data_IF_440665900381
#
_entry.id   IF_440665900381
#
_cell.length_a   1.000
_cell.length_b   1.000
_cell.length_c   1.000
_cell.angle_alpha   90.00
_cell.angle_beta   90.00
_cell.angle_gamma   90.00
#
_symmetry.space_group_name_H-M   'P 1'
#
loop_
_entity.id
_entity.type
_entity.pdbx_description
1 polymer ?
#
# COMPACT_ATOMS: atom_id res chain seq x y z
N UNK A 1 1.35 -15.99 12.03
CA UNK A 1 0.64 -14.51 11.51
C UNK A 1 1.95 -13.82 9.98
N UNK A 2 1.45 -13.12 9.41
CA UNK A 2 2.50 -12.58 8.74
C UNK A 2 3.05 -11.58 9.53
N UNK A 3 4.44 -11.34 9.10
CA UNK A 3 5.29 -10.77 9.93
C UNK A 3 6.05 -9.48 9.20
N UNK A 4 6.07 -8.24 9.71
CA UNK A 4 7.14 -7.84 9.12
C UNK A 4 8.63 -7.99 8.83
N UNK A 5 9.32 -8.03 7.50
CA UNK A 5 10.68 -8.12 7.31
C UNK A 5 11.77 -6.90 7.87
N UNK A 6 11.86 -6.87 8.80
CA UNK A 6 12.32 -6.05 10.07
C UNK A 6 13.66 -6.33 10.26
N UNK A 7 14.60 -5.73 9.99
CA UNK A 7 16.15 -5.98 11.01
C UNK A 7 16.92 -4.71 11.64
N UNK A 8 17.07 -5.24 12.79
CA UNK A 8 17.47 -4.47 13.68
C UNK A 8 18.75 -3.62 13.28
N UNK A 9 19.37 -4.45 13.16
CA UNK A 9 21.20 -4.59 12.63
C UNK A 9 21.03 -3.54 11.67
N UNK A 10 20.39 -3.79 10.59
CA UNK A 10 20.39 -2.13 9.91
C UNK A 10 20.14 -0.86 10.36
N UNK A 11 19.17 -0.74 11.30
CA UNK A 11 18.79 0.52 11.93
C UNK A 11 20.33 0.71 12.92
N UNK A 12 20.70 0.14 13.52
CA UNK A 12 22.00 0.28 14.50
C UNK A 12 22.76 0.48 13.59
N UNK A 13 23.27 0.03 12.38
CA UNK A 13 24.54 0.65 11.23
C UNK A 13 23.46 1.77 10.92
N UNK A 14 23.08 2.02 10.57
CA UNK A 14 22.57 3.85 10.32
C UNK A 14 22.60 4.64 10.72
N UNK A 15 23.60 5.76 10.23
CA UNK A 15 24.12 7.10 10.59
C UNK A 15 22.82 8.12 10.55
N UNK A 16 22.25 8.01 9.53
CA UNK A 16 21.69 8.99 8.63
C UNK A 16 20.12 9.18 9.65
N UNK A 17 19.64 7.95 9.74
CA UNK A 17 18.05 8.22 10.35
C UNK A 17 17.12 8.98 9.55
N UNK A 18 17.27 9.04 8.43
CA UNK A 18 16.44 9.76 7.79
C UNK A 18 14.92 9.42 7.52
N UNK A 19 14.60 8.56 7.94
CA UNK A 19 12.90 7.97 8.46
C UNK A 19 12.50 9.05 9.18
N UNK A 20 13.10 9.68 10.32
CA UNK A 20 12.59 10.51 11.57
C UNK A 20 13.56 11.79 11.55
N UNK A 21 14.84 12.07 10.92
CA UNK A 21 15.35 13.03 10.74
C UNK A 21 14.79 14.37 9.55
N UNK A 22 14.24 13.48 8.61
CA UNK A 22 13.64 13.97 7.26
C UNK A 22 12.46 14.14 6.96
N UNK A 23 11.63 14.14 8.69
CA UNK A 23 9.93 13.94 8.69
C UNK A 23 9.65 15.06 8.72
N UNK A 24 8.16 15.41 7.22
CA UNK A 24 7.99 17.06 7.38
C UNK A 24 6.74 17.33 8.10
N UNK A 25 6.95 16.43 9.44
CA UNK A 25 5.86 16.75 10.58
C UNK A 25 5.97 16.25 11.52
N UNK A 26 7.40 16.29 12.13
CA UNK A 26 7.68 16.33 13.19
C UNK A 26 9.22 16.57 13.01
N UNK A 27 9.36 17.58 13.54
CA UNK A 27 10.89 17.73 13.79
C UNK A 27 11.98 17.47 15.10
N UNK A 28 13.20 17.06 14.40
CA UNK A 28 13.67 16.23 15.13
C UNK A 28 15.21 16.13 14.90
N UNK A 29 16.00 16.94 15.84
CA UNK A 29 17.59 16.89 15.66
C UNK A 29 18.15 15.35 15.43
N UNK A 30 19.23 14.93 14.77
CA UNK A 30 20.10 13.47 14.62
C UNK A 30 20.00 12.96 16.15
N UNK A 31 19.99 13.34 17.02
CA UNK A 31 20.40 12.66 18.51
C UNK A 31 18.88 12.35 19.07
N UNK A 32 17.96 13.37 18.88
CA UNK A 32 16.73 13.09 18.93
C UNK A 32 15.78 11.97 18.30
N UNK A 33 16.02 12.30 17.14
CA UNK A 33 15.86 10.95 16.07
C UNK A 33 16.02 9.83 16.29
N UNK A 34 17.46 9.80 16.73
CA UNK A 34 17.56 7.96 17.09
C UNK A 34 17.28 7.66 18.51
N UNK A 35 17.50 8.46 19.65
CA UNK A 35 16.72 8.04 20.45
C UNK A 35 15.53 7.28 20.30
N UNK A 36 14.36 8.23 19.82
CA UNK A 36 13.07 7.97 19.95
C UNK A 36 13.04 6.75 18.79
N UNK A 37 13.72 6.35 17.66
CA UNK A 37 13.68 5.60 16.64
C UNK A 37 14.02 4.40 17.51
N UNK A 38 15.01 4.21 18.62
CA UNK A 38 15.35 3.05 19.43
C UNK A 38 14.06 2.69 20.08
N UNK A 39 13.32 3.63 20.39
CA UNK A 39 12.22 3.12 21.34
C UNK A 39 11.11 2.87 20.27
N UNK A 40 10.82 2.85 19.31
CA UNK A 40 10.14 2.32 18.35
C UNK A 40 10.72 1.27 17.77
N UNK A 41 11.51 0.49 17.63
CA UNK A 41 11.92 -0.23 17.11
C UNK A 41 11.76 -1.57 18.76
N UNK A 42 11.93 -1.08 19.58
CA UNK A 42 12.22 -1.67 20.65
C UNK A 42 10.96 -2.17 21.31
N UNK A 43 9.79 -1.46 20.63
CA UNK A 43 7.88 -1.54 21.55
C UNK A 43 8.10 -0.61 22.09
N UNK A 44 8.32 0.37 22.60
CA UNK A 44 8.21 1.46 23.71
C UNK A 44 7.64 2.35 23.23
N UNK A 45 7.07 3.06 24.76
CA UNK A 45 6.16 4.59 24.15
C UNK A 45 7.29 5.14 23.93
N UNK A 46 6.97 5.73 22.20
CA UNK A 46 7.29 7.19 21.41
C UNK A 46 6.17 7.84 21.14
N UNK A 47 6.74 9.57 21.41
CA UNK A 47 5.58 10.32 20.41
C UNK A 47 5.47 10.09 19.33
N UNK A 48 6.86 9.67 18.52
CA UNK A 48 6.77 9.61 17.10
C UNK A 48 5.45 8.87 16.63
N UNK A 49 4.56 7.63 17.50
CA UNK A 49 3.64 6.88 17.11
C UNK A 49 2.38 8.08 17.41
N UNK A 50 2.21 8.92 18.44
CA UNK A 50 1.12 9.84 18.02
C UNK A 50 1.04 11.00 17.34
N UNK A 51 2.30 11.30 16.68
CA UNK A 51 2.54 12.69 16.39
C UNK A 51 2.93 12.01 14.31
N UNK A 52 2.75 10.49 14.33
CA UNK A 52 2.28 10.38 12.97
C UNK A 52 2.06 10.64 12.17
N UNK A 53 1.50 11.53 11.14
CA UNK A 53 0.04 11.45 10.43
C UNK A 53 0.51 10.62 9.10
N UNK A 54 0.94 9.22 8.98
CA UNK A 54 0.74 8.76 8.05
C UNK A 54 1.25 8.55 6.45
N UNK A 55 1.92 9.78 6.29
CA UNK A 55 2.32 10.52 4.89
C UNK A 55 3.57 9.19 4.01
N UNK A 56 3.86 7.82 4.63
CA UNK A 56 4.89 7.17 3.99
C UNK A 56 6.09 7.65 3.97
N UNK A 57 6.37 8.78 3.79
CA UNK A 57 7.51 9.40 3.08
C UNK A 57 8.93 8.87 4.05
N UNK A 58 8.67 8.77 5.25
CA UNK A 58 10.28 7.47 5.87
C UNK A 58 10.37 6.19 4.95
N UNK A 59 9.23 6.11 4.37
CA UNK A 59 9.57 4.57 3.40
C UNK A 59 10.69 4.63 2.35
N UNK A 60 10.28 6.14 1.66
CA UNK A 60 11.18 6.43 0.74
C UNK A 60 12.45 6.61 0.73
N UNK A 61 12.66 7.71 2.29
CA UNK A 61 13.80 7.70 3.09
C UNK A 61 14.70 7.06 3.22
N UNK A 62 14.53 5.87 3.78
CA UNK A 62 15.39 4.70 4.54
C UNK A 62 16.16 4.30 3.40
N UNK A 63 17.83 4.17 3.54
CA UNK A 63 18.70 3.93 2.92
C UNK A 63 18.82 2.34 2.72
N UNK A 64 18.27 1.96 3.47
CA UNK A 64 18.40 -0.04 3.56
C UNK A 64 17.14 -0.53 3.39
N UNK A 65 16.46 0.29 2.85
CA UNK A 65 14.70 -0.24 2.54
C UNK A 65 14.40 -1.21 3.61
N UNK A 66 14.42 -0.82 4.66
CA UNK A 66 13.97 -1.65 6.35
C UNK A 66 12.78 -1.35 6.75
N UNK A 67 11.48 -1.25 6.03
CA UNK A 67 10.34 -0.42 5.98
C UNK A 67 9.66 0.49 7.44
N UNK A 68 10.40 1.40 7.91
CA UNK A 68 10.18 1.95 8.91
C UNK A 68 8.69 2.84 8.91
N UNK A 69 7.85 2.92 8.09
CA UNK A 69 6.71 3.38 7.92
C UNK A 69 6.05 2.18 8.62
N UNK A 70 5.92 1.01 7.92
CA UNK A 70 5.34 -0.21 8.49
C UNK A 70 5.49 -0.24 9.27
N UNK A 71 6.46 -0.60 10.76
CA UNK A 71 7.02 -1.06 12.03
C UNK A 71 6.43 0.44 12.66
N UNK A 72 6.24 1.57 12.16
CA UNK A 72 5.47 2.59 12.93
C UNK A 72 3.60 2.11 13.29
N UNK A 73 3.38 2.01 12.11
CA UNK A 73 1.73 1.59 11.98
C UNK A 73 1.91 -0.21 12.77
N UNK A 74 2.80 -1.12 12.31
CA UNK A 74 2.58 -1.86 14.19
C UNK A 74 2.68 -1.55 15.04
N UNK A 75 3.68 -0.96 15.63
CA UNK A 75 3.52 -0.06 16.89
C UNK A 75 2.16 0.46 17.48
N UNK A 76 1.88 1.66 15.91
CA UNK A 76 0.55 2.12 16.49
C UNK A 76 -0.22 1.05 17.09
N UNK A 77 -0.84 0.26 16.04
CA UNK A 77 -1.81 -1.27 15.95
C UNK A 77 -1.68 -1.35 17.90
N UNK A 78 -0.63 -2.00 17.83
CA UNK A 78 0.00 -2.89 19.17
C UNK A 78 -0.50 -2.22 20.56
N UNK A 79 -0.01 -0.77 20.69
CA UNK A 79 -0.38 0.41 21.61
C UNK A 79 -1.72 0.96 21.24
N UNK A 80 -2.61 0.48 20.70
CA UNK A 80 -4.13 1.07 20.36
C UNK A 80 -4.02 2.59 20.19
N UNK A 81 -3.15 3.82 19.63
CA UNK A 81 -2.44 4.79 18.80
C UNK A 81 -3.67 4.81 17.87
N UNK A 82 -4.79 5.57 17.94
CA UNK A 82 -5.83 5.57 16.78
C UNK A 82 -5.69 7.00 15.88
N UNK A 83 -5.79 6.91 14.80
CA UNK A 83 -6.07 7.83 13.93
C UNK A 83 -7.36 8.88 13.51
N UNK A 84 -8.44 7.74 14.35
CA UNK A 84 -9.58 7.60 14.46
C UNK A 84 -10.51 7.50 15.06
N UNK A 85 -11.47 7.94 15.55
CA UNK A 85 -12.47 7.34 16.42
C UNK A 85 -12.87 5.58 16.17
N UNK A 86 -12.70 4.81 17.27
CA UNK A 86 -12.74 3.64 17.13
C UNK A 86 -14.08 2.84 16.48
N UNK A 87 -14.98 3.99 16.42
CA UNK A 87 -16.06 3.39 15.69
C UNK A 87 -16.44 3.74 14.32
N UNK A 88 -15.88 4.52 14.08
CA UNK A 88 -15.64 4.69 12.79
C UNK A 88 -14.70 4.31 11.98
N UNK A 89 -13.08 3.81 12.76
CA UNK A 89 -12.57 2.54 11.93
C UNK A 89 -13.00 1.16 11.86
N UNK A 90 -13.92 0.79 12.96
CA UNK A 90 -14.65 -0.48 13.05
C UNK A 90 -15.38 -0.45 11.95
N UNK A 91 -16.57 0.54 11.28
CA UNK A 91 -17.73 0.71 10.58
C UNK A 91 -16.89 0.68 9.20
N UNK A 92 -15.40 1.34 8.89
CA UNK A 92 -14.78 1.26 7.70
C UNK A 92 -14.47 0.12 7.60
N UNK A 93 -13.80 -0.90 8.65
CA UNK A 93 -13.30 -2.04 8.36
C UNK A 93 -14.25 -2.87 7.73
N UNK A 94 -15.35 -2.78 8.60
CA UNK A 94 -16.55 -3.43 8.01
C UNK A 94 -17.23 -3.45 6.37
N UNK A 95 -17.27 -1.84 6.29
CA UNK A 95 -18.09 -1.57 5.15
C UNK A 95 -17.36 -2.07 3.90
N UNK A 96 -15.88 -2.09 3.74
CA UNK A 96 -15.13 -2.73 3.22
C UNK A 96 -14.68 -4.08 2.74
N UNK A 97 -15.40 -5.14 3.83
CA UNK A 97 -15.24 -6.35 4.08
C UNK A 97 -15.80 -7.01 2.74
N UNK A 98 -14.98 -7.98 2.49
CA UNK A 98 -15.58 -8.63 1.05
C UNK A 98 -16.50 -9.29 1.49
N UNK A 99 -17.75 -9.88 0.58
CA UNK A 99 -18.66 -10.08 1.42
C UNK A 99 -19.53 -11.15 -0.29
N UNK A 100 -18.31 -11.64 -0.92
CA UNK A 100 -18.90 -12.12 -2.33
C UNK A 100 -19.68 -11.75 -3.45
N UNK A 101 -19.01 -10.24 -3.44
CA UNK A 101 -20.21 -9.18 -4.25
C UNK A 101 -19.29 -8.18 -4.90
N UNK A 102 -18.72 -8.34 -6.12
CA UNK A 102 -17.78 -8.00 -6.91
C UNK A 102 -18.30 -7.51 -8.77
N UNK A 103 -17.79 -6.90 -9.39
CA UNK A 103 -17.91 -7.04 -10.60
C UNK A 103 -16.85 -7.30 -11.60
N UNK A 104 -16.82 -7.93 -12.34
CA UNK A 104 -16.05 -7.90 -13.49
C UNK A 104 -16.22 -7.59 -14.96
N UNK A 105 -15.88 -7.04 -15.99
CA UNK A 105 -15.40 -7.23 -17.34
C UNK A 105 -14.74 -8.39 -17.82
N UNK A 106 -14.94 -8.89 -19.27
CA UNK A 106 -14.29 -9.73 -19.56
C UNK A 106 -13.02 -9.62 -19.59
N UNK A 107 -11.94 -10.35 -18.41
CA UNK A 107 -11.08 -10.03 -17.76
C UNK A 107 -10.48 -11.41 -18.66
N UNK A 108 -9.03 -10.60 -19.49
CA UNK A 108 -8.00 -11.31 -20.16
C UNK A 108 -7.05 -10.94 -18.88
N UNK A 109 -5.62 -11.57 -20.15
CA UNK A 109 -4.67 -11.98 -19.16
C UNK A 109 -4.05 -10.27 -18.14
N UNK A 110 -4.08 -9.26 -19.48
CA UNK A 110 -3.90 -7.86 -19.34
C UNK A 110 -5.22 -7.25 -18.63
N UNK A 111 -4.99 -6.71 -17.25
CA UNK A 111 -6.55 -6.58 -16.69
C UNK A 111 -6.10 -5.23 -16.02
N UNK A 112 -7.07 -4.50 -16.03
CA UNK A 112 -7.24 -3.32 -14.87
C UNK A 112 -8.05 -3.47 -13.38
N UNK A 113 -6.79 -3.15 -12.56
CA UNK A 113 -7.64 -2.56 -11.23
C UNK A 113 -8.65 -1.38 -11.34
N UNK A 114 -10.32 -2.12 -10.54
CA UNK A 114 -10.19 -0.40 -10.36
C UNK A 114 -10.09 -0.43 -8.96
N UNK A 115 -9.88 -1.44 -8.38
CA UNK A 115 -9.63 -1.54 -6.80
C UNK A 115 -11.15 -1.74 -6.34
N UNK A 116 -12.02 -0.93 -5.15
CA UNK A 116 -13.22 -0.95 -4.60
C UNK A 116 -13.52 0.62 -5.21
N UNK A 117 -13.15 1.07 -6.48
CA UNK A 117 -13.68 2.37 -6.36
C UNK A 117 -13.92 2.16 -7.90
N UNK A 118 -15.80 2.42 -8.04
CA UNK A 118 -16.13 2.46 -9.66
C UNK A 118 -15.95 3.70 -10.39
N UNK A 119 -15.54 4.66 -9.67
CA UNK A 119 -15.09 6.16 -10.53
C UNK A 119 -13.81 5.48 -11.08
N UNK A 120 -12.56 4.81 -11.10
CA UNK A 120 -11.64 4.76 -11.63
C UNK A 120 -12.10 3.97 -13.20
N UNK A 121 -12.74 3.45 -13.24
CA UNK A 121 -13.35 2.98 -14.38
C UNK A 121 -13.91 3.56 -15.95
N UNK A 122 -14.35 5.17 -14.85
CA UNK A 122 -14.74 5.91 -15.54
C UNK A 122 -13.54 7.33 -16.44
N UNK A 123 -12.80 6.91 -15.88
CA UNK A 123 -11.17 7.10 -15.83
C UNK A 123 -10.57 6.62 -17.00
N UNK A 124 -10.37 5.52 -16.85
CA UNK A 124 -9.95 4.00 -17.90
C UNK A 124 -10.75 4.09 -19.22
N UNK A 125 -10.86 5.29 -19.71
CA UNK A 125 -11.56 5.18 -20.89
C UNK A 125 -11.00 5.88 -22.49
N UNK A 126 -11.08 5.37 -23.84
CA UNK A 126 -10.42 6.04 -24.40
C UNK A 126 -9.47 5.38 -25.28
N UNK A 127 -8.71 5.56 -25.88
CA UNK A 127 -8.00 5.19 -27.03
C UNK A 127 -6.77 4.94 -25.99
N UNK A 128 -6.12 5.10 -24.89
CA UNK A 128 -5.07 5.22 -23.93
C UNK A 128 -5.65 3.84 -23.42
N UNK A 129 -6.52 3.61 -23.08
CA UNK A 129 -7.12 2.13 -22.70
C UNK A 129 -8.05 1.07 -23.57
N UNK A 130 -7.63 1.45 -24.71
CA UNK A 130 -8.52 0.49 -25.57
C UNK A 130 -7.84 -1.54 -25.53
N UNK A 131 -6.51 -1.30 -25.04
CA UNK A 131 -6.48 -2.93 -24.73
C UNK A 131 -6.59 -3.18 -23.37
N UNK A 132 -7.42 -2.54 -22.66
CA UNK A 132 -7.75 -3.04 -21.21
C UNK A 132 -9.56 -2.82 -21.19
N UNK A 133 -10.12 -2.08 -22.19
CA UNK A 133 -11.51 -1.22 -21.84
C UNK A 133 -12.67 -2.13 -21.48
N UNK A 134 -12.79 -3.54 -21.88
CA UNK A 134 -13.31 -5.00 -21.58
C UNK A 134 -13.19 -5.71 -20.39
N UNK A 135 -11.39 -5.55 -19.92
CA UNK A 135 -10.87 -6.24 -19.39
C UNK A 135 -10.44 -5.46 -17.78
N UNK A 136 -11.41 -5.89 -16.33
CA UNK A 136 -11.38 -5.04 -15.42
C UNK A 136 -11.45 -6.09 -14.63
N UNK A 137 -11.45 -5.28 -13.48
CA UNK A 137 -11.99 -6.35 -11.49
C UNK A 137 -12.31 -5.10 -11.05
N UNK A 138 -13.40 -5.08 -10.02
CA UNK A 138 -14.11 -4.33 -9.18
C UNK A 138 -14.80 -5.04 -7.69
N UNK A 139 -14.21 -4.34 -6.92
CA UNK A 139 -15.33 -5.05 -5.87
C UNK A 139 -14.24 -5.07 -4.64
N UNK A 140 -14.83 -5.28 -3.27
CA UNK A 140 -14.33 -5.63 -2.03
C UNK A 140 -13.27 -6.54 -1.89
N UNK A 141 -13.55 -7.62 -2.80
CA UNK A 141 -12.80 -9.02 -3.28
C UNK A 141 -11.28 -8.26 -3.95
N UNK A 142 -11.39 -6.96 -4.41
CA UNK A 142 -10.03 -6.66 -5.06
C UNK A 142 -9.14 -5.37 -4.36
N UNK A 143 -10.12 -5.51 -3.39
CA UNK A 143 -9.35 -3.74 -2.73
C UNK A 143 -7.74 -4.04 -1.91
N UNK A 144 -6.73 -3.11 -2.31
CA UNK A 144 -6.05 -3.29 -1.92
C UNK A 144 -5.50 -3.43 -0.40
N UNK A 145 -6.73 -2.63 0.38
CA UNK A 145 -6.41 -2.57 2.05
C UNK A 145 -4.99 -1.67 2.22
N UNK A 146 -4.64 -0.60 1.44
CA UNK A 146 -3.04 -0.13 1.62
C UNK A 146 -4.09 1.67 2.87
N UNK A 147 -4.97 1.53 2.45
CA UNK A 147 -5.64 2.66 3.52
C UNK A 147 -5.86 2.41 5.16
N UNK A 148 -5.93 1.28 4.95
CA UNK A 148 -5.43 0.90 6.52
C UNK A 148 -4.91 0.78 7.26
N UNK A 149 -3.15 1.30 6.88
CA UNK A 149 -2.27 2.03 7.11
C UNK A 149 -2.50 3.27 7.51
N UNK A 150 -3.57 3.99 7.11
CA UNK A 150 -3.59 5.61 7.77
C UNK A 150 -4.74 5.05 9.06
N UNK A 151 -5.03 3.66 9.48
CA UNK A 151 -5.86 3.55 10.21
C UNK A 151 -5.42 2.95 12.02
N UNK A 152 -3.97 2.73 11.40
CA UNK A 152 -3.49 1.93 12.59
C UNK A 152 -3.81 0.39 12.57
N UNK A 153 -3.78 0.23 10.84
CA UNK A 153 -4.97 -1.64 10.91
C UNK A 153 -3.74 -2.58 10.37
N UNK A 154 -2.75 -2.26 10.75
CA UNK A 154 -1.86 -3.47 9.69
C UNK A 154 -2.51 -4.87 10.12
N UNK A 155 -3.03 -5.40 10.85
CA UNK A 155 -3.35 -6.36 11.12
C UNK A 155 -5.03 -6.95 9.75
N UNK A 156 -5.28 -6.00 9.45
CA UNK A 156 -6.69 -6.41 8.49
C UNK A 156 -6.32 -6.26 7.41
N UNK A 157 -4.80 -5.65 6.74
CA UNK A 157 -3.77 -6.09 5.71
C UNK A 157 -3.28 -7.23 5.73
N UNK A 158 -2.72 -7.69 6.52
CA UNK A 158 -2.16 -8.78 6.73
C UNK A 158 -3.44 -9.91 6.56
N UNK A 159 -4.53 -10.13 6.88
CA UNK A 159 -5.49 -10.97 6.98
C UNK A 159 -5.95 -10.96 5.93
N UNK A 160 -6.44 -9.87 4.90
CA UNK A 160 -7.22 -10.13 3.89
C UNK A 160 -6.13 -9.69 2.03
N UNK A 161 -5.11 -9.15 2.71
CA UNK A 161 -3.84 -8.83 1.67
C UNK A 161 -3.66 -10.06 0.47
N UNK A 162 -3.14 -11.30 1.35
CA UNK A 162 -3.54 -12.87 0.77
C UNK A 162 -4.47 -13.31 -0.08
N UNK A 163 -5.76 -12.88 0.24
CA UNK A 163 -6.90 -13.50 -0.24
C UNK A 163 -7.33 -12.57 -1.31
N UNK A 164 -6.88 -10.86 -1.24
CA UNK A 164 -7.27 -9.97 -2.41
C UNK A 164 -6.76 -10.58 -3.68
N UNK A 165 -5.02 -11.12 -3.49
CA UNK A 165 -4.35 -11.31 -4.70
C UNK A 165 -4.59 -12.82 -4.53
N UNK A 166 -4.81 -13.91 -4.14
CA UNK A 166 -6.05 -15.06 -4.53
C UNK A 166 -6.61 -14.82 -5.57
N UNK A 167 -7.62 -13.75 -5.10
CA UNK A 167 -9.02 -13.55 -5.67
C UNK A 167 -8.42 -12.99 -7.61
N UNK A 168 -7.35 -11.96 -7.57
CA UNK A 168 -7.28 -11.47 -8.82
C UNK A 168 -6.38 -12.70 -9.68
N UNK A 169 -5.86 -13.17 -9.12
CA UNK A 169 -4.43 -14.45 -9.53
C UNK A 169 -5.92 -15.66 -10.18
N UNK A 170 -6.91 -15.90 -9.50
CA UNK A 170 -8.19 -16.59 -9.83
C UNK A 170 -8.85 -16.06 -11.39
N UNK A 171 -9.07 -14.61 -11.85
CA UNK A 171 -9.37 -14.19 -13.13
C UNK A 171 -8.38 -14.75 -14.18
N UNK A 172 -7.51 -15.50 -14.24
CA UNK A 172 -6.27 -15.27 -15.06
C UNK A 172 -5.40 -14.20 -15.57
N UNK A 173 -5.15 -12.96 -14.43
CA UNK A 173 -4.40 -12.11 -14.73
C UNK A 173 -3.11 -12.50 -14.77
N UNK A 174 -2.11 -12.31 -15.63
CA UNK A 174 -1.01 -11.87 -15.48
C UNK A 174 0.03 -10.79 -15.47
N UNK A 175 -0.83 -9.42 -16.21
CA UNK A 175 -0.56 -7.82 -15.73
C UNK A 175 -1.79 -7.29 -15.33
N UNK A 176 -1.83 -6.53 -13.97
CA UNK A 176 -2.62 -5.68 -13.43
C UNK A 176 -2.50 -4.56 -13.65
N UNK A 177 -2.68 -3.59 -14.28
CA UNK A 177 -2.68 -2.04 -14.40
C UNK A 177 -3.31 -1.75 -13.27
N UNK A 178 -2.45 -0.66 -12.04
CA UNK A 178 -2.89 -0.44 -10.91
C UNK A 178 -3.63 0.70 -11.42
N UNK A 179 -4.65 1.56 -11.51
CA UNK A 179 -5.68 2.99 -11.58
C UNK A 179 -5.63 3.84 -10.29
N UNK A 180 -4.84 3.32 -9.15
CA UNK A 180 -4.37 4.09 -7.86
C UNK A 180 -3.10 3.39 -7.11
N UNK A 181 -2.50 4.83 -6.89
CA UNK A 181 -1.35 4.25 -6.39
C UNK A 181 -1.09 3.77 -5.33
N UNK A 182 -1.67 3.73 -4.35
CA UNK A 182 -2.01 3.16 -3.44
C UNK A 182 -1.92 1.27 -3.51
N UNK A 183 -2.49 1.07 -4.93
CA UNK A 183 -2.44 -0.40 -5.14
C UNK A 183 -1.52 -0.63 -5.56
N UNK A 184 -0.63 0.24 -6.74
CA UNK A 184 0.53 -0.35 -7.01
C UNK A 184 1.76 -0.63 -6.14
N UNK A 185 1.65 0.58 -5.22
CA UNK A 185 2.91 0.24 -4.13
C UNK A 185 2.45 -0.96 -2.80
N UNK A 186 1.42 -1.20 -2.85
CA UNK A 186 0.45 -2.50 -2.17
C UNK A 186 1.59 -3.63 -2.53
N UNK A 187 1.11 -3.79 -4.11
CA UNK A 187 2.05 -5.04 -4.12
C UNK A 187 3.60 -5.04 -4.64
N UNK A 188 4.33 -3.94 -4.76
CA UNK A 188 5.40 -3.91 -5.01
C UNK A 188 6.15 -2.99 -3.73
N UNK A 189 5.49 -2.76 -2.39
CA UNK A 189 6.07 -2.32 -1.62
C UNK A 189 5.72 -3.02 0.00
N UNK A 190 4.57 -2.96 -0.09
CA UNK A 190 3.88 -3.56 1.57
C UNK A 190 3.67 -5.26 1.28
N UNK A 191 3.42 -5.78 -0.04
CA UNK A 191 3.50 -7.03 -0.27
C UNK A 191 4.42 -8.15 -0.13
N UNK A 192 5.90 -7.45 -0.49
CA UNK A 192 6.82 -8.20 0.16
C UNK A 192 7.46 -7.54 1.62
N UNK A 193 7.35 -6.91 1.81
CA UNK A 193 7.47 -6.51 3.04
C UNK A 193 7.09 -7.49 4.19
N UNK A 194 5.72 -8.00 4.47
CA UNK A 194 5.60 -8.94 4.60
C UNK A 194 5.93 -10.55 3.86
N UNK A 195 6.39 -10.65 3.17
CA UNK A 195 6.86 -11.85 2.73
C UNK A 195 5.91 -12.38 1.51
N UNK A 196 4.49 -11.63 1.11
CA UNK A 196 3.29 -11.95 0.45
C UNK A 196 3.94 -11.71 -0.91
N UNK A 197 3.99 -13.38 -1.52
CA UNK A 197 4.13 -13.16 -3.22
C UNK A 197 2.99 -12.74 -4.17
N UNK A 198 3.53 -11.90 -5.10
CA UNK A 198 2.38 -11.20 -5.97
C UNK A 198 2.65 -11.88 -7.53
N UNK A 199 1.67 -12.73 -7.71
CA UNK A 199 1.97 -13.80 -9.43
C UNK A 199 2.05 -13.53 -10.19
N UNK A 200 1.64 -11.76 -10.38
CA UNK A 200 1.62 -11.21 -11.24
C UNK A 200 2.07 -10.06 -11.59
N UNK A 201 2.49 -9.33 -12.89
CA UNK A 201 3.35 -7.89 -12.68
C UNK A 201 2.24 -6.66 -12.80
N UNK A 202 2.85 -5.58 -12.00
CA UNK A 202 1.81 -5.07 -12.20
C UNK A 202 2.63 -3.88 -12.98
N UNK A 203 1.31 -2.76 -12.80
CA UNK A 203 1.47 -1.57 -14.16
C UNK A 203 0.99 -0.67 -13.28
N UNK A 204 1.87 0.81 -12.91
CA UNK A 204 1.24 1.71 -12.56
C UNK A 204 0.39 2.23 -13.89
N UNK A 205 -0.09 2.62 -13.85
CA UNK A 205 -1.53 3.57 -14.86
C UNK A 205 -0.36 4.79 -15.45
N UNK A 206 0.22 5.70 -14.76
CA UNK A 206 1.01 6.25 -15.41
C UNK A 206 2.29 5.61 -16.52
N UNK A 207 2.66 4.32 -16.04
CA UNK A 207 3.85 4.30 -17.10
C UNK A 207 2.61 3.08 -17.87
N UNK A 208 2.11 2.83 -18.24
CA UNK A 208 0.41 2.44 -19.15
C UNK A 208 0.47 3.38 -19.74
N UNK A 209 0.10 4.19 -19.61
CA UNK A 209 -0.40 5.46 -20.52
C UNK A 209 0.90 6.43 -21.03
N UNK A 210 1.98 6.50 -20.23
CA UNK A 210 3.44 6.51 -21.01
C UNK A 210 3.64 5.71 -22.07
N UNK A 211 3.56 4.60 -21.97
CA UNK A 211 3.64 3.69 -23.19
C UNK A 211 2.91 3.51 -24.55
N UNK A 212 1.40 4.03 -24.39
CA UNK A 212 0.59 4.19 -24.95
C UNK A 212 0.41 5.69 -25.93
N UNK A 213 1.30 6.77 -25.58
CA UNK A 213 1.71 7.59 -25.67
C UNK A 213 3.04 7.24 -26.60
N UNK A 214 3.78 7.01 -26.55
CA UNK A 214 4.78 6.33 -27.33
C UNK A 214 4.32 5.78 -28.72
N UNK A 215 3.48 4.46 -27.95
CA UNK A 215 3.31 3.74 -29.28
C UNK A 215 2.17 4.58 -30.44
N UNK A 216 1.55 5.61 -29.67
CA UNK A 216 0.44 6.21 -30.89
C UNK A 216 1.04 7.77 -30.66
N UNK A 217 2.48 7.93 -30.51
CA UNK A 217 3.06 8.99 -31.55
C UNK A 217 3.00 9.99 -33.23
N UNK A 218 2.38 8.92 -33.79
CA UNK A 218 2.21 9.15 -35.30
C UNK A 218 0.67 9.38 -35.19
N UNK A 219 0.05 9.15 -34.36
CA UNK A 219 -1.71 9.61 -34.65
C UNK A 219 -2.36 10.24 -33.49
N UNK A 220 -1.55 11.17 -32.76
CA UNK A 220 -1.76 12.60 -31.69
C UNK A 220 -0.87 13.82 -32.40
#
# INVERSE_FOLDING_TARGET
MLELKFDKKKCADCKAVSCLVKCQYIDLNKTEAKKEWQKVINGEDSFVLDACTTCYACEEYCPFGNHPFYLIVERQEEKNVLAAPRALIKQWVNMCAPSGKFMLGDVKEKTASLCFMPRLGSLAQGKLFEDVATSWILGAEFFCNAVYLHFSRMSVIKERLPKVIENISKQGTKELICLHDECYATYNSLAPAYGIDVPFKTIHYMEHLYQKLKENKSGI
#
